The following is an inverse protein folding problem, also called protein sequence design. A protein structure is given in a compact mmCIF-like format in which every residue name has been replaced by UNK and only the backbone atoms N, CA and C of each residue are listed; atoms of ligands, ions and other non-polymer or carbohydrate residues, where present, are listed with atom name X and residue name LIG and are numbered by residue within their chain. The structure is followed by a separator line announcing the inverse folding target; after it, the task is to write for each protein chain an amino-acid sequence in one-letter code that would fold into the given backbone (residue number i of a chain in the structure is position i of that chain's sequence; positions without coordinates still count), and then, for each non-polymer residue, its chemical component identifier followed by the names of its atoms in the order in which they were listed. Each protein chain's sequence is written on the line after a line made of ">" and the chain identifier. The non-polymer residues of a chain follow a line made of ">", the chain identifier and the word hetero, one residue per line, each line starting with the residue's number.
data_IF_915239381764
#
_entry.id   IF_915239381764
#
_cell.length_a   1.000
_cell.length_b   1.000
_cell.length_c   1.000
_cell.angle_alpha   90.00
_cell.angle_beta   90.00
_cell.angle_gamma   90.00
#
_symmetry.space_group_name_H-M   'P 1'
#
loop_
_entity.id
_entity.type
_entity.pdbx_description
1 polymer ?
#
# COMPACT_ATOMS: atom_id res chain seq x y z
N UNK A 1 31.66 2.80 -16.96
CA UNK A 1 31.60 2.71 -16.13
C UNK A 1 30.13 3.70 -15.23
N UNK A 2 28.78 3.11 -15.32
CA UNK A 2 27.71 3.55 -14.81
C UNK A 2 27.04 2.26 -13.50
N UNK A 3 27.83 2.15 -12.22
CA UNK A 3 27.62 1.98 -11.70
C UNK A 3 26.29 2.95 -10.54
N UNK A 4 25.01 2.92 -10.92
CA UNK A 4 24.01 3.36 -10.53
C UNK A 4 22.12 2.63 -10.47
N UNK A 5 22.78 1.54 -11.08
CA UNK A 5 21.25 0.26 -11.07
C UNK A 5 20.91 0.27 -9.36
N UNK A 6 20.40 1.91 -9.19
CA UNK A 6 19.93 1.83 -7.15
C UNK A 6 18.34 1.31 -7.52
N UNK A 7 18.67 -0.21 -7.13
CA UNK A 7 16.83 -0.69 -6.57
C UNK A 7 16.68 -0.22 -5.49
N UNK A 8 15.72 0.88 -5.81
CA UNK A 8 15.20 1.34 -4.64
C UNK A 8 14.00 0.92 -3.86
N UNK A 9 14.07 0.11 -2.82
CA UNK A 9 12.65 -0.30 -2.53
C UNK A 9 12.30 0.07 -1.32
N UNK A 10 11.12 0.58 -2.08
CA UNK A 10 10.02 1.72 -1.11
C UNK A 10 8.87 1.11 0.01
N UNK A 11 9.43 -0.72 -0.14
CA UNK A 11 8.16 -1.37 0.69
C UNK A 11 8.50 -2.46 0.88
N UNK A 12 9.08 -2.81 2.37
CA UNK A 12 9.07 -4.48 2.23
C UNK A 12 8.03 -5.12 2.59
N UNK A 13 7.83 -6.68 2.20
CA UNK A 13 6.90 -7.63 2.40
C UNK A 13 6.39 -7.96 3.63
N UNK A 14 7.38 -7.69 4.60
CA UNK A 14 7.28 -7.68 5.83
C UNK A 14 5.56 -6.46 6.37
N UNK A 15 5.39 -5.89 5.65
CA UNK A 15 4.55 -5.20 6.27
C UNK A 15 3.00 -6.02 5.77
N UNK A 16 2.73 -7.17 4.77
CA UNK A 16 2.29 -8.36 4.94
C UNK A 16 2.12 -9.42 5.85
N UNK A 17 3.30 -9.68 6.28
CA UNK A 17 3.24 -10.51 7.45
C UNK A 17 2.49 -9.85 8.35
N UNK A 18 2.89 -8.73 8.78
CA UNK A 18 2.12 -8.26 10.33
C UNK A 18 0.73 -8.27 9.86
N UNK A 19 0.01 -7.83 8.38
CA UNK A 19 -1.04 -7.42 8.40
C UNK A 19 -2.08 -9.22 8.36
N UNK A 20 -1.19 -10.01 7.78
CA UNK A 20 -1.43 -11.63 8.36
C UNK A 20 -1.83 -11.55 10.15
N UNK A 21 -0.73 -11.37 10.58
CA UNK A 21 -0.95 -11.68 12.01
C UNK A 21 -2.08 -10.98 12.39
N UNK A 22 -2.60 -9.57 12.03
CA UNK A 22 -3.67 -8.89 12.60
C UNK A 22 -5.01 -9.52 12.28
N UNK A 23 -5.06 -10.03 11.03
CA UNK A 23 -6.04 -10.85 10.80
C UNK A 23 -6.05 -12.38 11.60
N UNK A 24 -5.02 -12.78 12.11
CA UNK A 24 -5.26 -14.39 12.93
C UNK A 24 -5.85 -13.75 13.99
N UNK A 25 -5.34 -12.73 14.70
CA UNK A 25 -5.66 -12.28 15.93
C UNK A 25 -7.19 -11.71 16.19
N UNK A 26 -7.44 -11.41 14.77
CA UNK A 26 -9.07 -10.32 15.00
C UNK A 26 -9.73 -11.62 14.57
N UNK A 27 -9.41 -13.10 13.76
CA UNK A 27 -10.39 -13.87 13.71
C UNK A 27 -10.89 -14.74 14.62
N UNK A 28 -9.59 -14.89 15.61
CA UNK A 28 -9.43 -15.61 16.89
C UNK A 28 -10.55 -14.86 17.87
N UNK A 29 -11.18 -13.36 17.82
CA UNK A 29 -11.29 -12.75 18.91
C UNK A 29 -13.03 -13.59 18.92
N UNK A 30 -13.72 -13.70 17.80
CA UNK A 30 -15.04 -14.09 17.64
C UNK A 30 -15.47 -15.20 18.60
N UNK A 31 -14.24 -16.35 18.60
CA UNK A 31 -14.46 -17.69 18.93
C UNK A 31 -14.20 -17.45 20.58
N UNK A 32 -13.51 -16.91 21.09
CA UNK A 32 -13.40 -16.46 22.81
C UNK A 32 -15.09 -15.91 22.94
N UNK A 33 -15.68 -14.54 22.41
CA UNK A 33 -17.07 -14.07 22.66
C UNK A 33 -17.99 -15.29 22.32
N UNK A 34 -18.01 -16.11 21.70
CA UNK A 34 -18.78 -17.19 21.31
C UNK A 34 -18.74 -18.25 23.02
N UNK A 35 -17.52 -19.14 22.81
CA UNK A 35 -17.27 -19.46 24.40
C UNK A 35 -18.29 -18.95 24.98
N UNK A 36 -17.71 -17.72 25.76
CA UNK A 36 -18.26 -17.01 27.18
C UNK A 36 -19.67 -16.95 26.99
N UNK A 37 -19.86 -16.59 25.71
CA UNK A 37 -21.63 -15.82 25.25
C UNK A 37 -22.55 -16.49 25.38
N UNK A 38 -21.98 -17.81 25.06
CA UNK A 38 -23.19 -19.02 25.24
C UNK A 38 -23.72 -19.03 26.92
N UNK A 39 -23.01 -19.00 27.46
CA UNK A 39 -23.13 -18.87 28.94
C UNK A 39 -23.55 -17.11 29.80
N UNK A 40 -23.82 -16.12 28.71
CA UNK A 40 -24.34 -15.12 29.50
C UNK A 40 -25.39 -14.74 28.54
N UNK A 41 -26.21 -13.75 29.00
CA UNK A 41 -27.74 -13.03 28.74
C UNK A 41 -27.01 -12.19 27.79
N UNK A 42 -27.61 -11.76 26.74
CA UNK A 42 -27.42 -11.02 25.37
C UNK A 42 -27.53 -9.37 25.88
N UNK A 43 -26.47 -8.78 25.42
CA UNK A 43 -26.47 -7.26 25.67
C UNK A 43 -25.76 -6.19 24.58
N UNK A 44 -26.60 -4.95 24.76
CA UNK A 44 -26.48 -4.03 23.89
C UNK A 44 -24.81 -3.68 23.31
N UNK A 45 -24.23 -3.80 24.36
CA UNK A 45 -22.68 -3.53 24.07
C UNK A 45 -22.17 -4.84 23.08
N UNK A 46 -22.59 -6.17 23.19
CA UNK A 46 -22.23 -6.78 22.40
C UNK A 46 -22.57 -6.44 21.09
N UNK A 47 -23.78 -5.90 20.55
CA UNK A 47 -23.79 -5.38 18.99
C UNK A 47 -22.81 -4.45 18.56
N UNK A 48 -22.80 -3.24 19.84
CA UNK A 48 -22.05 -1.96 19.60
C UNK A 48 -20.31 -2.87 18.78
N UNK A 49 -19.93 -3.66 19.71
CA UNK A 49 -18.73 -4.18 19.87
C UNK A 49 -18.34 -5.02 18.57
N UNK A 50 -19.50 -5.76 17.78
CA UNK A 50 -20.20 -6.68 16.90
C UNK A 50 -19.65 -5.26 15.22
N UNK A 51 -20.25 -4.65 15.57
CA UNK A 51 -19.67 -3.20 14.67
C UNK A 51 -19.07 -2.46 14.24
N UNK A 52 -17.88 -2.31 15.51
CA UNK A 52 -16.37 -1.89 15.49
C UNK A 52 -15.80 -3.00 14.95
N UNK A 53 -15.92 -4.22 15.39
CA UNK A 53 -15.48 -4.98 15.23
C UNK A 53 -15.19 -5.73 12.91
N UNK A 54 -16.51 -5.24 12.78
CA UNK A 54 -17.07 -5.40 11.14
C UNK A 54 -16.10 -3.86 10.43
N UNK A 55 -16.13 -2.77 11.47
CA UNK A 55 -15.80 -1.90 10.59
C UNK A 55 -14.04 -2.00 10.92
N UNK A 56 -13.58 -2.58 11.59
CA UNK A 56 -11.73 -2.79 12.10
C UNK A 56 -11.76 -3.93 10.77
N UNK A 57 -12.32 -5.07 10.44
CA UNK A 57 -12.13 -6.19 9.39
C UNK A 57 -11.86 -5.37 8.13
N UNK A 58 -13.09 -4.41 7.88
CA UNK A 58 -12.91 -3.85 7.00
C UNK A 58 -11.96 -2.82 6.17
N UNK A 59 -11.72 -2.20 7.46
CA UNK A 59 -9.86 -1.28 7.45
C UNK A 59 -8.88 -2.59 7.09
N UNK A 60 -8.73 -3.72 7.52
CA UNK A 60 -7.74 -4.89 7.38
C UNK A 60 -7.91 -5.21 6.15
N UNK A 61 -9.03 -5.97 5.31
CA UNK A 61 -9.25 -6.21 4.27
C UNK A 61 -8.89 -5.29 2.89
N UNK A 62 -9.23 -3.57 3.19
CA UNK A 62 -8.64 -2.87 2.48
C UNK A 62 -7.28 -2.52 2.52
N UNK A 63 -6.67 -2.65 3.21
CA UNK A 63 -5.17 -2.65 3.59
C UNK A 63 -4.62 -4.21 2.95
N UNK A 64 -5.43 -5.30 2.99
CA UNK A 64 -4.40 -6.54 2.41
C UNK A 64 -4.78 -6.39 0.62
N UNK A 65 -5.85 -5.94 0.32
CA UNK A 65 -6.13 -5.89 -1.17
C UNK A 65 -5.74 -4.72 -1.77
N UNK A 66 -5.47 -3.86 -1.51
CA UNK A 66 -4.60 -2.15 -1.82
C UNK A 66 -3.09 -2.15 -1.32
N UNK A 67 -2.23 -2.71 -0.31
CA UNK A 67 -1.21 -3.08 0.04
C UNK A 67 -0.44 -3.35 -1.19
N UNK A 68 1.11 -2.87 -1.32
CA UNK A 68 1.87 -2.97 -2.42
C UNK A 68 3.23 -2.78 -1.91
N UNK A 69 4.03 -3.97 -2.73
CA UNK A 69 5.09 -3.87 -2.51
C UNK A 69 5.82 -2.78 -3.76
N UNK A 70 6.32 -1.64 -3.64
CA UNK A 70 6.73 -0.79 -4.62
C UNK A 70 8.45 -0.48 -4.55
N UNK A 71 9.00 -0.78 -6.00
CA UNK A 71 10.61 -1.04 -6.12
C UNK A 71 10.71 -0.10 -7.27
N UNK A 72 11.70 1.11 -7.16
CA UNK A 72 12.09 1.44 -8.72
C UNK A 72 13.19 0.95 -8.82
N UNK A 73 13.04 0.68 -10.30
CA UNK A 73 14.17 -0.02 -10.99
C UNK A 73 14.20 0.52 -12.17
N UNK A 74 15.53 1.14 -12.96
CA UNK A 74 16.05 2.32 -13.70
C UNK A 74 15.30 3.34 -14.07
N UNK A 75 14.06 3.66 -15.16
CA UNK A 75 13.26 4.76 -15.34
C UNK A 75 11.81 4.40 -14.99
N UNK A 76 11.15 2.68 -14.05
CA UNK A 76 10.24 2.24 -14.03
C UNK A 76 10.24 1.87 -12.50
N UNK A 77 8.80 2.18 -11.96
CA UNK A 77 8.21 1.82 -10.60
C UNK A 77 7.29 0.48 -10.87
N UNK A 78 8.03 -0.39 -10.04
CA UNK A 78 7.44 -1.78 -10.24
C UNK A 78 6.54 -2.39 -9.48
N UNK A 79 5.15 -2.52 -9.38
CA UNK A 79 4.45 -2.58 -8.52
C UNK A 79 3.85 -3.64 -7.76
N UNK A 80 3.79 -4.94 -7.18
CA UNK A 80 3.06 -5.72 -6.72
C UNK A 80 2.38 -6.08 -5.67
N UNK A 81 1.06 -5.91 -5.76
CA UNK A 81 -0.50 -6.35 -4.82
C UNK A 81 0.32 -7.95 -4.47
N UNK A 82 -0.27 -8.12 -3.01
CA UNK A 82 -0.45 -9.22 -2.70
C UNK A 82 -0.71 -10.29 -3.71
N UNK A 83 -2.25 -10.43 -3.94
CA UNK A 83 -2.99 -11.49 -5.15
C UNK A 83 -3.36 -10.74 -6.39
N UNK A 84 -2.13 -10.08 -7.03
CA UNK A 84 -1.84 -9.79 -8.54
C UNK A 84 -0.69 -9.79 -8.63
N UNK A 85 -0.59 -9.70 -10.36
CA UNK A 85 0.71 -10.13 -10.95
C UNK A 85 1.56 -8.64 -10.48
N UNK A 86 3.02 -8.94 -10.25
CA UNK A 86 3.55 -7.71 -10.82
C UNK A 86 3.75 -7.12 -11.51
N UNK A 87 3.07 -5.82 -11.67
CA UNK A 87 3.56 -5.02 -13.21
C UNK A 87 4.53 -3.63 -12.91
N UNK A 88 4.87 -3.29 -14.22
CA UNK A 88 5.51 -2.32 -14.19
C UNK A 88 5.25 -0.93 -15.15
N UNK A 89 5.32 -0.03 -14.12
CA UNK A 89 4.52 1.13 -15.03
C UNK A 89 6.02 2.27 -15.34
N UNK A 90 5.53 3.24 -16.21
CA UNK A 90 6.89 4.06 -16.45
C UNK A 90 6.17 5.42 -15.58
N UNK A 91 7.22 6.32 -14.98
CA UNK A 91 6.54 7.38 -14.06
C UNK A 91 5.47 8.79 -14.64
N UNK A 92 5.65 8.70 -16.04
CA UNK A 92 4.14 9.48 -17.07
C UNK A 92 2.96 8.85 -16.52
N UNK A 93 2.73 7.41 -16.34
CA UNK A 93 2.02 6.87 -15.96
C UNK A 93 1.27 6.93 -14.49
N UNK A 94 1.69 7.42 -13.86
CA UNK A 94 1.18 8.45 -12.53
C UNK A 94 0.40 9.65 -12.74
N UNK A 95 -1.38 9.27 -12.62
CA UNK A 95 -2.04 9.57 -12.40
C UNK A 95 -2.58 10.66 -11.06
N UNK A 96 -2.21 10.17 -10.48
CA UNK A 96 -2.40 10.76 -8.96
C UNK A 96 -1.35 9.83 -7.81
N UNK A 97 -0.57 10.75 -6.97
CA UNK A 97 0.25 10.99 -5.72
C UNK A 97 -0.64 11.43 -4.43
N UNK A 98 -1.04 10.26 -3.71
CA UNK A 98 -1.65 11.52 -2.24
C UNK A 98 -0.67 9.96 -0.90
N UNK A 99 -1.41 11.14 0.41
CA UNK A 99 -1.22 10.29 1.33
C UNK A 99 -2.39 9.65 2.07
N UNK A 100 -2.27 8.88 3.25
CA UNK A 100 -3.77 8.72 3.53
C UNK A 100 -2.62 7.98 5.21
N UNK A 101 -3.52 8.40 6.00
CA UNK A 101 -3.62 7.79 7.29
C UNK A 101 -4.40 6.76 7.87
N UNK A 102 -3.79 5.36 8.19
CA UNK A 102 -4.60 4.40 8.82
C UNK A 102 -4.07 3.86 9.78
N UNK A 103 -5.03 3.61 10.65
CA UNK A 103 -4.27 2.95 12.25
C UNK A 103 -3.01 3.14 12.88
N UNK A 104 -2.67 4.65 12.59
CA UNK A 104 -2.03 4.92 13.31
C UNK A 104 -0.42 5.05 12.05
N UNK A 105 -0.97 4.82 11.00
CA UNK A 105 0.52 4.65 9.50
C UNK A 105 -0.20 5.47 8.46
N UNK A 106 1.24 6.06 8.07
CA UNK A 106 0.79 7.04 6.75
C UNK A 106 1.10 5.86 5.63
N UNK A 107 0.33 5.80 4.89
CA UNK A 107 0.83 5.06 3.57
C UNK A 107 0.50 5.97 2.22
N UNK A 108 0.93 5.90 0.95
CA UNK A 108 1.52 6.20 -0.13
C UNK A 108 0.41 6.14 -0.97
N UNK A 109 -0.64 6.87 -1.48
CA UNK A 109 -1.53 6.52 -2.28
C UNK A 109 -1.26 6.80 -3.63
N UNK A 110 -0.66 5.75 -4.64
CA UNK A 110 -0.50 5.89 -5.83
C UNK A 110 -1.11 5.35 -6.70
N UNK A 111 -1.79 5.58 -8.10
CA UNK A 111 -2.83 5.52 -9.23
C UNK A 111 -2.33 5.89 -10.13
N UNK A 112 -2.08 4.37 -10.84
CA UNK A 112 -1.44 4.49 -11.88
C UNK A 112 -2.44 3.96 -12.87
N UNK A 113 -2.27 4.54 -14.49
CA UNK A 113 -3.04 4.22 -15.94
C UNK A 113 -1.62 3.40 -16.20
N UNK A 114 -3.04 2.10 -16.83
CA UNK A 114 -2.25 1.35 -17.68
C UNK A 114 -2.50 1.18 -18.96
N UNK A 115 -2.19 0.56 -19.19
CA UNK A 115 -1.73 0.69 -21.40
C UNK A 115 -3.34 0.62 -22.17
N UNK A 116 -3.88 0.10 -20.76
CA UNK A 116 -5.75 -0.38 -21.36
C UNK A 116 -6.39 0.78 -21.05
N UNK A 117 -5.86 2.30 -20.26
CA UNK A 117 -6.55 3.13 -20.05
C UNK A 117 -7.29 3.24 -18.43
N UNK A 118 -6.79 1.80 -17.43
CA UNK A 118 -7.81 1.79 -16.32
C UNK A 118 -6.63 2.33 -15.46
N UNK A 119 -7.65 2.33 -14.26
CA UNK A 119 -7.09 2.94 -13.36
C UNK A 119 -6.19 1.94 -12.12
N UNK A 120 -5.35 1.70 -11.69
CA UNK A 120 -5.09 0.71 -10.68
C UNK A 120 -4.39 1.82 -9.65
N UNK A 121 -5.18 1.28 -8.69
CA UNK A 121 -4.61 1.45 -6.70
C UNK A 121 -3.83 0.99 -6.19
N UNK A 122 -2.69 2.10 -5.53
CA UNK A 122 -1.89 1.01 -4.75
C UNK A 122 -1.98 1.60 -3.56
N UNK A 123 -1.52 0.94 -2.49
CA UNK A 123 -1.17 1.22 -0.98
C UNK A 123 0.04 1.30 -1.03
N UNK A 124 1.22 2.14 -0.88
CA UNK A 124 2.31 1.80 -0.54
C UNK A 124 2.60 2.11 0.74
N UNK A 125 2.96 1.33 1.58
CA UNK A 125 3.38 1.51 3.08
C UNK A 125 4.71 2.31 3.20
N UNK A 126 4.77 3.36 3.89
CA UNK A 126 5.63 4.38 3.86
C UNK A 126 6.35 3.30 5.15
N UNK A 127 7.43 2.49 4.59
CA UNK A 127 8.54 2.35 5.40
C UNK A 127 9.92 2.77 5.20
N UNK A 128 10.45 3.72 6.67
CA UNK A 128 11.48 3.76 6.31
C UNK A 128 12.13 2.75 5.83
N UNK A 129 13.10 2.94 4.89
CA UNK A 129 13.70 2.24 4.01
C UNK A 129 14.88 1.58 4.74
N UNK A 130 15.22 0.67 5.00
CA UNK A 130 16.13 -0.15 5.92
C UNK A 130 17.77 0.42 5.63
N UNK A 131 17.74 1.58 4.61
CA UNK A 131 19.11 2.23 4.58
C UNK A 131 19.29 3.42 5.51
N UNK A 132 20.02 2.86 6.08
CA UNK A 132 20.36 3.71 7.78
C UNK A 132 21.25 4.88 6.90
N UNK A 133 20.50 6.06 7.60
CA UNK A 133 21.34 7.70 7.17
C UNK A 133 20.78 8.61 5.93
N UNK A 134 19.22 8.53 5.87
CA UNK A 134 18.19 9.33 4.71
C UNK A 134 16.97 9.13 4.89
N UNK A 135 16.42 10.11 6.00
CA UNK A 135 15.38 10.19 5.86
C UNK A 135 14.35 10.22 4.37
N UNK A 136 14.36 9.54 4.19
CA UNK A 136 13.91 9.58 2.09
C UNK A 136 12.40 9.68 2.37
N UNK A 137 11.74 10.70 1.54
CA UNK A 137 10.32 11.23 1.53
C UNK A 137 10.00 10.40 0.29
N UNK A 138 9.56 9.34 0.19
CA UNK A 138 9.17 8.67 -1.04
C UNK A 138 8.00 9.34 -1.82
N UNK A 139 7.03 10.13 -1.11
CA UNK A 139 6.39 10.90 -1.51
C UNK A 139 6.88 12.00 -2.60
N UNK A 140 7.66 12.52 -2.03
CA UNK A 140 8.42 13.84 -2.66
C UNK A 140 8.73 13.30 -3.76
N UNK A 141 9.83 12.29 -4.05
CA UNK A 141 10.24 10.97 -5.19
C UNK A 141 9.74 10.83 -5.68
N UNK A 142 8.18 9.98 -5.90
CA UNK A 142 7.46 9.79 -6.89
C UNK A 142 7.06 11.23 -7.52
N UNK A 143 6.43 11.88 -6.68
CA UNK A 143 6.52 13.65 -7.56
C UNK A 143 7.07 13.87 -8.23
N UNK A 144 8.56 13.97 -8.14
CA UNK A 144 9.56 15.00 -8.62
C UNK A 144 9.84 13.35 -9.73
N UNK A 145 9.85 12.92 -9.75
CA UNK A 145 10.06 11.85 -10.86
C UNK A 145 9.02 11.61 -12.20
N UNK A 146 7.42 11.79 -11.14
CA UNK A 146 6.21 12.22 -12.48
C UNK A 146 6.73 13.05 -13.44
N UNK A 147 7.24 14.26 -12.35
CA UNK A 147 6.84 15.72 -13.45
C UNK A 147 8.29 15.54 -14.07
N UNK A 148 9.19 14.85 -13.59
CA UNK A 148 10.70 15.15 -14.43
C UNK A 148 10.11 13.86 -16.14
N UNK A 149 9.62 12.78 -15.50
CA UNK A 149 9.04 12.13 -17.06
C UNK A 149 8.04 12.65 -17.82
N UNK A 150 6.94 13.47 -17.22
CA UNK A 150 6.08 14.39 -17.84
C UNK A 150 6.62 15.51 -18.33
N UNK A 151 7.98 16.24 -18.43
CA UNK A 151 8.59 17.26 -18.62
C UNK A 151 9.56 16.42 -20.01
N UNK A 152 9.73 15.63 -19.38
CA UNK A 152 10.85 15.37 -20.88
C UNK A 152 10.15 14.10 -21.84
N UNK A 153 8.66 13.63 -21.72
CA UNK A 153 7.59 13.88 -22.52
C UNK A 153 7.08 14.36 -23.73
N UNK A 154 6.68 15.86 -23.32
CA UNK A 154 6.62 17.40 -23.79
C UNK A 154 7.50 17.63 -24.46
N UNK A 155 8.87 17.69 -24.09
CA UNK A 155 10.22 18.16 -24.89
C UNK A 155 10.38 16.98 -25.60
N UNK A 156 10.10 15.72 -26.04
CA UNK A 156 10.30 15.43 -27.29
C UNK A 156 9.37 15.39 -28.26
N UNK A 157 9.26 16.30 -29.39
CA UNK A 157 8.38 16.48 -30.35
C UNK A 157 8.02 15.02 -31.41
N UNK A 158 6.76 15.34 -31.35
CA UNK A 158 6.33 13.71 -32.21
C UNK A 158 6.71 14.14 -33.09
N UNK A 159 8.08 12.75 -33.38
CA UNK A 159 8.65 12.09 -34.50
C UNK A 159 8.03 11.30 -35.88
#
# INVERSE_FOLDING_TARGET
>A
MSDDNQDIIITSGLVYFRLYIMVIIMALLPLVIIVDGFKGAFHAGMVIAGLIFLGIMGILIYQIIYTSTARIQDDRIILKKQFRSQRSYTFDQIRSIGALKLGGRQYITLKMRNDAGIEDKFLISKSNSILPGRNFNALQLLKSLRDKARKAKNLRPLG
#
